data_IF_641676352424
#
_entry.id   IF_641676352424
#
_cell.length_a   1.000
_cell.length_b   1.000
_cell.length_c   1.000
_cell.angle_alpha   90.00
_cell.angle_beta   90.00
_cell.angle_gamma   90.00
#
_symmetry.space_group_name_H-M   'P 1'
#
loop_
_entity.id
_entity.type
_entity.pdbx_description
1 polymer ?
#
# COMPACT_ATOMS: atom_id res chain seq x y z
N UNK A 1 -32.03 -53.98 18.62
CA UNK A 1 -32.62 -53.37 17.13
C UNK A 1 -32.99 -52.19 16.81
N UNK A 2 -33.13 -51.57 16.07
CA UNK A 2 -31.95 -50.42 15.45
C UNK A 2 -32.77 -48.92 14.92
N UNK A 3 -31.89 -47.83 15.29
CA UNK A 3 -31.77 -47.32 14.52
C UNK A 3 -33.14 -46.23 14.45
N UNK A 4 -32.82 -44.75 14.73
CA UNK A 4 -33.59 -43.92 14.04
C UNK A 4 -32.74 -43.08 13.72
N UNK A 5 -32.54 -42.01 12.60
CA UNK A 5 -31.97 -42.02 11.60
C UNK A 5 -31.67 -40.42 11.63
N UNK A 6 -30.48 -39.77 11.80
CA UNK A 6 -29.85 -38.63 10.73
C UNK A 6 -30.58 -37.54 10.91
N UNK A 7 -30.57 -36.62 11.62
CA UNK A 7 -30.15 -35.00 11.02
C UNK A 7 -29.22 -34.75 11.57
N UNK A 8 -27.79 -34.62 10.78
CA UNK A 8 -26.82 -34.22 10.71
C UNK A 8 -26.77 -33.82 9.79
N UNK A 9 -27.26 -33.21 8.75
CA UNK A 9 -27.41 -32.36 7.39
C UNK A 9 -27.68 -30.84 7.54
N UNK A 10 -26.71 -30.09 7.55
CA UNK A 10 -26.91 -28.78 6.77
C UNK A 10 -26.07 -27.90 8.19
N UNK A 11 -24.96 -28.20 8.68
CA UNK A 11 -24.84 -26.49 8.50
C UNK A 11 -23.02 -26.75 8.09
N UNK A 12 -22.90 -26.86 7.19
CA UNK A 12 -22.11 -26.75 5.45
C UNK A 12 -21.93 -25.32 5.49
N UNK A 13 -21.19 -24.79 5.25
CA UNK A 13 -21.22 -23.46 4.26
C UNK A 13 -21.37 -22.29 5.12
N UNK A 14 -20.45 -21.53 5.68
CA UNK A 14 -19.78 -19.98 5.69
C UNK A 14 -18.00 -19.76 5.35
N UNK A 15 -17.46 -20.77 5.04
CA UNK A 15 -15.99 -20.70 4.43
C UNK A 15 -15.85 -20.16 3.31
N UNK A 16 -16.55 -18.73 3.70
CA UNK A 16 -16.16 -18.19 2.59
C UNK A 16 -14.16 -17.22 3.01
N UNK A 17 -13.55 -18.18 1.96
CA UNK A 17 -12.09 -17.66 2.50
C UNK A 17 -12.25 -15.85 2.43
N UNK A 18 -11.61 -15.56 3.69
CA UNK A 18 -11.64 -14.41 4.45
C UNK A 18 -10.49 -13.73 3.61
N UNK A 19 -10.54 -12.77 2.21
CA UNK A 19 -9.95 -12.36 1.86
C UNK A 19 -8.51 -11.45 2.86
N UNK A 20 -7.77 -11.87 3.13
CA UNK A 20 -6.99 -11.15 3.85
C UNK A 20 -6.85 -9.50 3.49
N UNK A 21 -7.70 -8.48 4.97
CA UNK A 21 -6.83 -7.24 4.19
C UNK A 21 -5.53 -7.02 3.94
N UNK A 22 -5.50 -6.01 2.85
CA UNK A 22 -3.86 -5.58 2.57
C UNK A 22 -4.06 -4.88 3.82
N UNK A 23 -2.36 -4.77 4.26
CA UNK A 23 -1.78 -3.80 4.90
C UNK A 23 -1.37 -2.70 4.23
N UNK A 24 -2.08 -1.26 4.03
CA UNK A 24 -1.74 -0.11 3.32
C UNK A 24 -0.26 0.53 4.52
N UNK A 25 0.70 0.73 4.10
CA UNK A 25 1.88 1.91 4.75
C UNK A 25 2.36 2.89 3.56
N UNK A 26 2.02 3.77 4.55
CA UNK A 26 2.55 5.39 3.25
C UNK A 26 3.95 5.55 4.71
N UNK A 27 4.48 5.67 3.40
CA UNK A 27 6.38 6.34 4.04
C UNK A 27 6.11 7.28 2.83
N UNK A 28 6.14 8.85 3.94
CA UNK A 28 6.57 10.13 3.10
C UNK A 28 7.95 10.82 3.60
N UNK A 29 8.44 10.78 2.91
CA UNK A 29 9.78 11.85 3.10
C UNK A 29 9.82 13.17 2.92
N UNK A 30 10.83 13.97 4.00
CA UNK A 30 10.56 15.85 3.76
C UNK A 30 11.65 15.64 2.76
N UNK A 31 11.26 16.95 1.99
CA UNK A 31 12.77 17.21 1.24
C UNK A 31 13.19 16.86 0.10
N UNK A 32 12.70 15.11 -0.24
CA UNK A 32 13.49 14.69 -0.80
C UNK A 32 13.00 15.26 -2.57
N UNK A 33 14.11 15.62 -2.94
CA UNK A 33 13.78 16.08 -4.80
C UNK A 33 13.93 15.43 -5.78
N UNK A 34 13.27 15.62 -6.70
CA UNK A 34 12.64 14.09 -7.87
C UNK A 34 14.70 13.61 -7.88
N UNK A 35 15.56 14.22 -8.07
CA UNK A 35 17.09 13.70 -8.25
C UNK A 35 17.48 12.94 -7.24
N UNK A 36 17.03 13.28 -5.99
CA UNK A 36 17.57 13.05 -4.61
C UNK A 36 17.53 10.89 -4.34
N UNK A 37 16.96 10.55 -5.80
CA UNK A 37 16.87 8.62 -5.44
C UNK A 37 17.59 8.17 -6.90
N UNK A 38 17.71 6.74 -6.13
CA UNK A 38 19.12 6.41 -7.00
C UNK A 38 18.72 6.00 -8.32
N UNK A 39 17.00 5.52 -8.73
CA UNK A 39 16.48 5.79 -10.36
C UNK A 39 16.72 6.67 -11.13
N UNK A 40 16.70 7.85 -10.31
CA UNK A 40 17.19 9.24 -11.51
C UNK A 40 18.51 9.65 -11.06
N UNK A 41 19.41 9.24 -9.92
CA UNK A 41 20.77 9.95 -9.83
C UNK A 41 21.80 8.53 -9.69
N UNK A 42 22.39 8.05 -11.00
CA UNK A 42 23.13 7.22 -10.60
C UNK A 42 24.61 7.39 -9.20
N UNK A 43 25.01 8.52 -8.99
CA UNK A 43 25.87 8.79 -8.20
C UNK A 43 25.21 8.40 -6.42
N UNK A 44 23.60 8.16 -6.35
CA UNK A 44 23.12 7.91 -5.37
C UNK A 44 23.01 6.87 -4.84
N UNK A 45 23.26 6.67 -3.41
CA UNK A 45 23.47 5.32 -2.85
C UNK A 45 22.08 4.87 -1.98
N UNK A 46 21.03 4.39 -2.55
CA UNK A 46 19.72 3.61 -2.04
C UNK A 46 19.27 2.23 -1.95
N UNK A 47 20.27 1.48 -1.44
CA UNK A 47 19.22 -0.14 -2.15
C UNK A 47 18.38 -0.48 -1.36
N UNK A 48 17.70 -0.07 -0.16
CA UNK A 48 16.28 -0.48 0.06
C UNK A 48 15.49 0.12 -0.84
N UNK A 49 15.62 1.31 -0.68
CA UNK A 49 13.98 1.86 -1.93
C UNK A 49 14.43 1.40 -2.95
N UNK A 50 15.57 2.08 -3.88
CA UNK A 50 15.90 0.84 -5.19
C UNK A 50 15.32 -0.23 -5.20
N UNK A 51 15.37 -1.46 -4.17
CA UNK A 51 14.61 -2.36 -4.63
C UNK A 51 13.30 -2.33 -4.42
N UNK A 52 12.84 -1.40 -3.43
CA UNK A 52 11.29 -1.43 -3.96
C UNK A 52 10.55 -0.60 -4.95
N UNK A 53 11.24 0.08 -5.54
CA UNK A 53 11.16 1.23 -6.74
C UNK A 53 11.39 -0.31 -7.96
N UNK A 54 12.49 -1.05 -7.87
CA UNK A 54 12.06 -1.92 -8.84
C UNK A 54 11.48 -3.25 -8.87
N UNK A 55 10.76 -3.71 -8.02
CA UNK A 55 9.61 -4.49 -7.64
C UNK A 55 8.18 -3.64 -7.98
N UNK A 56 8.18 -2.50 -8.32
CA UNK A 56 6.98 -1.74 -8.41
C UNK A 56 6.89 -0.84 -9.25
N UNK A 57 6.21 0.30 -9.13
CA UNK A 57 5.67 1.57 -9.78
C UNK A 57 6.35 2.81 -9.51
N UNK A 58 7.21 3.15 -10.32
CA UNK A 58 7.36 4.51 -10.32
C UNK A 58 6.33 5.87 -10.62
N UNK A 59 6.09 6.46 -9.63
CA UNK A 59 5.46 7.89 -10.98
C UNK A 59 6.39 8.88 -11.08
N UNK A 60 6.73 8.99 -12.43
CA UNK A 60 7.62 9.81 -13.00
C UNK A 60 7.15 11.54 -12.92
N UNK A 61 5.66 11.66 -12.52
CA UNK A 61 4.86 12.96 -12.74
C UNK A 61 4.61 13.12 -11.60
N UNK A 62 4.48 13.01 -10.28
CA UNK A 62 4.07 13.21 -9.18
C UNK A 62 4.22 14.20 -8.28
N UNK A 63 3.45 15.41 -8.35
CA UNK A 63 3.39 16.83 -8.19
C UNK A 63 3.17 17.10 -6.50
N UNK A 64 3.63 17.95 -5.82
CA UNK A 64 2.77 18.44 -4.48
C UNK A 64 3.16 20.15 -4.36
N UNK A 65 2.52 20.51 -3.39
CA UNK A 65 2.32 22.15 -2.87
C UNK A 65 3.87 22.22 -2.42
N UNK A 66 4.19 23.52 -2.68
CA UNK A 66 5.85 24.00 -2.50
C UNK A 66 6.07 24.09 -1.03
N UNK A 67 5.09 23.50 -0.13
CA UNK A 67 5.45 24.02 1.58
C UNK A 67 4.81 22.51 2.25
N UNK A 68 5.26 21.86 3.18
CA UNK A 68 5.28 21.18 3.90
C UNK A 68 3.80 20.83 4.21
N UNK A 69 2.61 22.17 4.82
CA UNK A 69 1.67 21.84 5.75
C UNK A 69 0.48 21.64 4.29
N UNK A 70 0.34 22.76 3.60
CA UNK A 70 -0.19 22.03 2.15
C UNK A 70 -0.12 20.82 1.91
N UNK A 71 1.14 20.42 1.31
CA UNK A 71 0.95 19.26 0.65
C UNK A 71 0.81 17.88 1.46
N UNK A 72 1.15 18.16 3.48
CA UNK A 72 0.44 16.98 3.77
C UNK A 72 -0.95 17.03 4.11
N UNK A 73 -1.49 18.43 3.99
CA UNK A 73 -2.89 18.67 4.12
C UNK A 73 -3.83 18.13 3.24
N UNK A 74 -3.56 18.27 2.08
CA UNK A 74 -3.81 17.78 0.88
C UNK A 74 -3.69 16.20 0.53
N UNK A 75 -2.58 15.84 0.81
CA UNK A 75 -2.14 14.08 0.43
C UNK A 75 -2.95 13.61 1.91
N UNK A 76 -3.43 13.96 3.61
CA UNK A 76 -3.99 13.61 4.08
C UNK A 76 -5.68 13.44 3.79
N UNK A 77 -5.92 14.84 3.13
CA UNK A 77 -7.40 14.60 3.22
C UNK A 77 -8.22 14.21 2.22
N UNK A 78 -7.16 14.17 0.51
CA UNK A 78 -7.37 14.33 -0.58
C UNK A 78 -8.21 16.14 -1.34
N UNK A 79 -7.95 16.84 -0.77
CA UNK A 79 -8.32 18.17 -1.51
C UNK A 79 -7.49 19.38 -1.29
N UNK A 80 -7.84 19.65 -2.48
CA UNK A 80 -6.65 21.09 -2.09
C UNK A 80 -6.98 21.85 -1.48
N UNK A 81 -6.26 22.25 -0.91
CA UNK A 81 -6.14 23.50 -0.03
C UNK A 81 -6.29 24.34 -0.15
#
# INVERSE_FOLDING_TARGET
TPGSNRLSTERQNRGAGSKKQPHIIFIVADDLGFNDVSWHNDSIIMPTLNRLASEGVILEQNYVLPSCTPSRSAFMTGVYP
#
